data_IF_913234538936
#
_entry.id   IF_913234538936
#
_cell.length_a   1.000
_cell.length_b   1.000
_cell.length_c   1.000
_cell.angle_alpha   90.00
_cell.angle_beta   90.00
_cell.angle_gamma   90.00
#
_symmetry.space_group_name_H-M   'P 1'
#
loop_
_entity.id
_entity.type
_entity.pdbx_description
1 polymer ?
#
# COMPACT_ATOMS: atom_id res chain seq x y z
N UNK A 1 29.68 -2.55 -1.61
CA UNK A 1 28.91 -2.34 -3.00
C UNK A 1 30.59 -2.01 -4.11
N UNK A 2 30.53 -2.05 -5.13
CA UNK A 2 30.71 -1.31 -6.62
C UNK A 2 30.08 -0.31 -6.75
N UNK A 3 31.43 0.74 -7.53
CA UNK A 3 30.99 2.11 -8.48
C UNK A 3 29.76 1.81 -9.11
N UNK A 4 29.89 0.64 -10.34
CA UNK A 4 28.92 0.86 -11.39
C UNK A 4 26.87 0.64 -10.52
N UNK A 5 26.98 -0.09 -9.63
CA UNK A 5 25.97 -0.25 -8.99
C UNK A 5 25.42 1.36 -8.22
N UNK A 6 26.27 1.86 -7.10
CA UNK A 6 26.09 2.98 -6.83
C UNK A 6 25.48 3.64 -7.57
N UNK A 7 26.34 4.76 -9.11
CA UNK A 7 26.27 5.15 -10.02
C UNK A 7 24.63 4.73 -10.84
N UNK A 8 24.56 3.74 -11.03
CA UNK A 8 22.76 3.33 -11.47
C UNK A 8 21.76 3.76 -10.29
N UNK A 9 22.39 3.90 -9.03
CA UNK A 9 21.37 4.65 -8.06
C UNK A 9 21.63 5.82 -7.57
N UNK A 10 22.29 6.53 -8.15
CA UNK A 10 22.56 8.10 -7.60
C UNK A 10 21.77 8.82 -7.65
N UNK A 11 20.50 9.04 -8.97
CA UNK A 11 19.36 9.73 -9.03
C UNK A 11 18.59 9.44 -7.74
N UNK A 12 18.82 7.95 -7.88
CA UNK A 12 17.53 7.77 -6.67
C UNK A 12 18.03 7.78 -5.38
N UNK A 13 18.84 7.88 -5.18
CA UNK A 13 19.55 8.19 -3.85
C UNK A 13 19.27 9.88 -3.83
N UNK A 14 19.70 10.71 -4.73
CA UNK A 14 19.15 12.32 -4.43
C UNK A 14 17.96 12.26 -4.76
N UNK A 15 16.98 11.91 -5.00
CA UNK A 15 15.75 12.06 -4.65
C UNK A 15 15.20 10.92 -3.60
N UNK A 16 15.80 10.76 -2.56
CA UNK A 16 15.90 9.41 -1.48
C UNK A 16 14.30 8.37 -1.72
N UNK A 17 14.71 8.00 -3.25
CA UNK A 17 13.64 6.94 -3.37
C UNK A 17 14.58 5.42 -2.99
N UNK A 18 16.02 4.89 -2.81
CA UNK A 18 15.98 3.90 -2.40
C UNK A 18 15.93 3.54 -0.49
N UNK A 19 16.21 2.10 -0.59
CA UNK A 19 15.75 1.71 0.91
C UNK A 19 17.05 2.49 2.09
N UNK A 20 16.65 1.96 3.29
CA UNK A 20 17.26 3.23 4.24
C UNK A 20 18.53 2.14 4.36
N UNK A 21 18.69 0.50 4.14
CA UNK A 21 19.42 -0.05 3.95
C UNK A 21 21.00 0.20 3.13
N UNK A 22 19.84 0.86 1.89
CA UNK A 22 20.84 1.20 0.31
C UNK A 22 21.84 2.44 1.02
N UNK A 23 20.93 3.52 1.33
CA UNK A 23 20.96 4.75 1.41
C UNK A 23 22.37 4.85 2.33
N UNK A 24 22.62 3.70 3.21
CA UNK A 24 23.54 3.85 4.47
C UNK A 24 24.86 3.33 3.42
N UNK A 25 24.87 2.18 2.80
CA UNK A 25 25.90 1.30 1.84
C UNK A 25 26.00 2.49 0.98
N UNK A 26 25.05 3.06 -0.04
CA UNK A 26 25.49 3.92 -0.70
C UNK A 26 26.45 5.27 -0.21
N UNK A 27 26.08 6.03 0.85
CA UNK A 27 26.83 7.13 1.28
C UNK A 27 28.10 6.73 1.78
N UNK A 28 28.62 5.20 2.44
CA UNK A 28 29.71 4.73 3.03
C UNK A 28 30.57 4.45 2.00
N UNK A 29 30.03 4.54 0.46
CA UNK A 29 30.59 4.70 -0.68
C UNK A 29 31.31 5.54 -1.41
N UNK A 30 30.44 6.76 -0.97
CA UNK A 30 30.47 8.24 -1.51
C UNK A 30 31.46 8.79 -0.39
N UNK A 31 31.59 8.19 0.70
CA UNK A 31 32.37 8.43 1.65
C UNK A 31 34.74 7.98 1.10
N UNK A 32 34.47 6.82 0.44
CA UNK A 32 35.68 6.24 -0.07
C UNK A 32 35.92 6.31 -1.46
N UNK A 33 34.93 6.94 -2.43
CA UNK A 33 35.55 7.02 -3.65
C UNK A 33 35.33 8.02 -4.58
N UNK A 34 36.42 8.99 -4.99
CA UNK A 34 36.14 9.79 -5.41
C UNK A 34 35.16 10.29 -6.72
N UNK A 35 35.16 9.57 -7.15
CA UNK A 35 34.16 9.24 -8.78
C UNK A 35 33.40 9.59 -8.77
N UNK A 36 32.54 8.23 -7.89
CA UNK A 36 31.26 8.21 -7.50
C UNK A 36 30.56 9.57 -6.83
N UNK A 37 31.42 10.22 -6.05
CA UNK A 37 31.19 11.80 -5.69
C UNK A 37 30.91 12.56 -6.74
N UNK A 38 32.09 12.56 -7.45
CA UNK A 38 31.92 13.94 -8.56
C UNK A 38 30.44 13.60 -9.32
N UNK A 39 30.62 12.03 -9.51
CA UNK A 39 29.04 11.73 -10.42
C UNK A 39 27.92 12.27 -9.18
N UNK A 40 28.02 12.11 -8.14
CA UNK A 40 26.91 12.12 -7.63
C UNK A 40 26.64 13.83 -7.60
N UNK A 41 28.07 14.70 -7.40
CA UNK A 41 27.91 16.27 -7.50
C UNK A 41 27.25 16.69 -8.56
N UNK A 42 27.98 16.03 -9.91
CA UNK A 42 27.15 16.49 -11.15
C UNK A 42 26.17 16.15 -11.45
N UNK A 43 25.45 15.09 -10.82
CA UNK A 43 24.45 14.96 -11.04
C UNK A 43 23.25 16.63 -9.98
N UNK A 44 23.76 16.62 -8.96
CA UNK A 44 23.21 17.80 -8.06
C UNK A 44 23.17 19.04 -8.93
N UNK A 45 24.31 19.07 -9.38
CA UNK A 45 24.22 20.23 -10.09
C UNK A 45 23.20 20.62 -11.39
N UNK A 46 23.27 19.94 -11.71
CA UNK A 46 21.98 19.10 -13.04
C UNK A 46 20.49 19.58 -12.54
N UNK A 47 20.33 19.09 -10.83
CA UNK A 47 19.31 19.17 -10.76
C UNK A 47 18.86 20.51 -10.14
N UNK A 48 19.70 21.50 -10.12
CA UNK A 48 19.89 22.39 -9.11
C UNK A 48 19.35 23.51 -10.45
N UNK A 49 20.28 23.21 -11.78
CA UNK A 49 19.56 23.94 -13.13
C UNK A 49 18.51 23.72 -13.43
N UNK A 50 17.72 23.15 -13.08
CA UNK A 50 16.96 22.34 -14.10
C UNK A 50 15.27 23.03 -12.96
N UNK A 51 15.76 23.05 -11.64
CA UNK A 51 14.95 24.11 -10.51
C UNK A 51 14.83 25.55 -10.69
N UNK A 52 15.88 26.19 -11.04
CA UNK A 52 16.17 27.17 -11.06
C UNK A 52 15.61 27.96 -12.68
N UNK A 53 15.07 26.95 -13.97
CA UNK A 53 14.24 27.52 -14.70
C UNK A 53 12.34 28.42 -14.23
N UNK A 54 12.44 29.13 -14.88
CA UNK A 54 11.24 30.01 -14.63
C UNK A 54 9.93 28.87 -14.82
N UNK A 55 9.41 29.19 -13.44
CA UNK A 55 8.27 28.25 -13.40
C UNK A 55 6.67 29.12 -13.76
N UNK A 56 5.71 28.53 -14.36
CA UNK A 56 4.56 28.59 -15.06
C UNK A 56 3.72 29.37 -13.44
N UNK A 57 3.35 30.63 -13.84
CA UNK A 57 2.14 30.94 -13.04
C UNK A 57 1.07 30.11 -13.31
N UNK A 58 0.38 29.50 -11.77
CA UNK A 58 -0.55 29.10 -11.98
C UNK A 58 -1.75 29.49 -13.17
N UNK A 59 -3.38 29.26 -13.45
CA UNK A 59 -4.26 30.30 -13.58
C UNK A 59 -4.82 30.92 -12.25
N UNK A 60 -5.18 31.82 -12.55
CA UNK A 60 -5.86 32.47 -11.31
C UNK A 60 -7.04 31.89 -10.46
N UNK A 61 -7.60 30.84 -11.48
CA UNK A 61 -8.67 30.22 -10.48
C UNK A 61 -8.34 28.31 -10.11
N UNK A 62 -6.91 28.26 -10.70
CA UNK A 62 -6.68 27.37 -10.01
C UNK A 62 -6.46 26.79 -8.64
N UNK A 63 -6.31 27.37 -7.96
CA UNK A 63 -6.83 27.02 -6.36
C UNK A 63 -8.10 26.63 -5.89
N UNK A 64 -8.62 27.24 -6.10
CA UNK A 64 -10.22 27.21 -6.71
C UNK A 64 -11.12 26.07 -7.29
N UNK A 65 -10.36 25.93 -8.33
CA UNK A 65 -10.42 24.17 -9.09
C UNK A 65 -10.32 22.85 -8.02
N UNK A 66 -8.63 23.24 -7.37
CA UNK A 66 -7.81 22.03 -7.14
C UNK A 66 -8.67 21.67 -5.36
N UNK A 67 -8.81 23.08 -4.96
CA UNK A 67 -10.05 22.65 -3.95
C UNK A 67 -11.13 21.80 -4.06
N UNK A 68 -12.02 22.62 -4.79
CA UNK A 68 -13.16 21.98 -5.11
C UNK A 68 -13.16 19.72 -5.55
N UNK A 69 -12.02 19.95 -6.21
CA UNK A 69 -11.26 18.67 -7.15
C UNK A 69 -11.12 17.54 -5.80
N UNK A 70 -10.54 18.27 -4.89
CA UNK A 70 -10.01 17.43 -3.64
C UNK A 70 -10.96 17.22 -2.76
N UNK A 71 -11.86 17.87 -2.66
CA UNK A 71 -12.97 17.72 -1.66
C UNK A 71 -13.91 16.87 -2.05
N UNK A 72 -14.26 17.01 -3.49
CA UNK A 72 -15.20 16.01 -4.27
C UNK A 72 -14.88 15.23 -4.36
N UNK A 73 -13.35 14.47 -4.30
CA UNK A 73 -12.84 13.08 -4.13
C UNK A 73 -12.87 12.27 -2.74
N UNK A 74 -13.00 13.24 -1.82
CA UNK A 74 -12.83 12.64 -0.50
C UNK A 74 -14.63 12.22 -0.17
N UNK A 75 -15.24 12.87 -0.80
CA UNK A 75 -17.15 12.44 -0.94
C UNK A 75 -17.30 11.05 -1.19
N UNK A 76 -16.69 10.69 -2.45
CA UNK A 76 -17.15 9.61 -3.28
C UNK A 76 -16.56 8.04 -2.55
N UNK A 77 -15.87 8.35 -1.65
CA UNK A 77 -15.48 6.99 -1.04
C UNK A 77 -15.89 6.82 -0.04
N UNK A 78 -17.02 7.41 0.90
CA UNK A 78 -17.73 7.68 1.96
C UNK A 78 -19.31 6.65 1.53
N UNK A 79 -19.51 6.90 0.13
CA UNK A 79 -20.99 6.36 -0.41
C UNK A 79 -20.69 5.02 -0.42
N UNK A 80 -19.59 4.29 -0.86
CA UNK A 80 -19.33 2.98 -1.41
C UNK A 80 -19.63 2.14 -0.40
N UNK A 81 -19.21 2.40 1.17
CA UNK A 81 -19.27 1.85 1.98
C UNK A 81 -20.33 1.46 3.03
N UNK A 82 -21.73 2.15 2.12
CA UNK A 82 -23.17 2.16 2.84
C UNK A 82 -24.41 1.68 2.04
N UNK A 83 -23.97 0.14 1.49
CA UNK A 83 -25.29 -0.81 1.47
C UNK A 83 -24.87 -2.41 1.40
N UNK A 84 -23.43 -3.00 2.33
CA UNK A 84 -23.64 -4.17 2.52
C UNK A 84 -23.97 -4.81 3.44
N UNK A 85 -24.80 -4.27 4.65
CA UNK A 85 -25.23 -4.30 5.66
C UNK A 85 -26.62 -4.92 5.46
N UNK A 86 -27.63 -4.35 4.38
CA UNK A 86 -28.90 -4.50 4.09
C UNK A 86 -28.75 -5.97 3.77
N UNK A 87 -28.07 -6.18 2.75
CA UNK A 87 -27.87 -7.31 1.99
C UNK A 87 -27.76 -9.06 2.52
N UNK A 88 -26.78 -8.46 3.58
CA UNK A 88 -26.66 -9.50 4.83
C UNK A 88 -27.77 -10.39 5.88
N UNK A 89 -28.86 -9.26 6.05
CA UNK A 89 -29.73 -9.67 6.66
C UNK A 89 -30.84 -9.62 6.05
N UNK A 90 -31.09 -9.89 4.83
CA UNK A 90 -32.08 -10.12 3.57
C UNK A 90 -32.00 -11.56 3.21
N UNK A 91 -30.62 -12.21 3.45
CA UNK A 91 -30.01 -13.53 3.28
C UNK A 91 -30.50 -14.05 4.66
N UNK A 92 -30.51 -14.29 5.32
CA UNK A 92 -30.86 -15.16 6.56
C UNK A 92 -32.11 -15.40 6.85
N UNK A 93 -33.00 -14.40 5.82
CA UNK A 93 -34.69 -15.42 5.97
C UNK A 93 -34.96 -16.25 4.51
N UNK A 94 -33.95 -16.57 3.67
CA UNK A 94 -34.19 -17.29 2.22
C UNK A 94 -33.75 -18.71 2.67
N UNK A 95 -33.01 -18.76 3.58
CA UNK A 95 -32.48 -20.66 3.41
C UNK A 95 -33.53 -21.38 4.82
N UNK A 96 -34.73 -20.83 5.07
CA UNK A 96 -35.26 -21.93 5.82
C UNK A 96 -36.55 -22.61 4.87
N UNK A 97 -36.33 -22.97 4.01
CA UNK A 97 -37.39 -23.33 3.14
C UNK A 97 -36.36 -24.80 2.47
N UNK A 98 -35.56 -24.44 2.17
CA UNK A 98 -34.44 -25.79 1.37
C UNK A 98 -34.04 -26.56 2.23
N UNK A 99 -33.80 -26.51 3.70
CA UNK A 99 -32.89 -27.49 4.80
C UNK A 99 -33.77 -28.12 5.05
N UNK A 100 -35.13 -27.77 5.40
CA UNK A 100 -35.91 -29.11 5.85
C UNK A 100 -35.96 -29.86 4.71
N UNK A 101 -36.43 -29.56 3.22
CA UNK A 101 -36.38 -30.75 2.67
C UNK A 101 -35.67 -31.66 2.45
N UNK A 102 -34.32 -30.78 2.35
CA UNK A 102 -32.73 -32.01 2.27
C UNK A 102 -32.32 -32.54 3.21
N UNK A 103 -32.72 -32.69 4.62
CA UNK A 103 -32.40 -33.07 5.69
C UNK A 103 -33.80 -34.13 5.69
N UNK A 104 -34.67 -34.28 5.40
CA UNK A 104 -35.79 -35.83 4.82
C UNK A 104 -35.23 -36.80 4.07
N UNK A 105 -34.96 -35.98 2.65
CA UNK A 105 -34.24 -36.57 1.63
C UNK A 105 -33.31 -38.06 2.29
N UNK A 106 -32.02 -37.03 2.71
CA UNK A 106 -30.75 -37.94 3.18
C UNK A 106 -31.11 -38.91 4.38
N UNK A 107 -31.83 -38.30 5.45
CA UNK A 107 -32.44 -39.48 6.30
C UNK A 107 -32.88 -40.45 5.79
N UNK A 108 -33.74 -40.34 4.91
CA UNK A 108 -34.49 -41.71 4.28
C UNK A 108 -33.60 -42.95 3.31
N UNK A 109 -32.45 -41.81 2.96
CA UNK A 109 -31.20 -42.61 1.82
C UNK A 109 -30.22 -43.42 2.87
N UNK A 110 -29.81 -42.59 4.10
CA UNK A 110 -29.15 -42.99 5.01
C UNK A 110 -29.92 -44.35 5.97
N UNK A 111 -31.35 -44.39 6.04
CA UNK A 111 -31.87 -45.76 6.43
C UNK A 111 -31.62 -47.02 5.70
N UNK A 112 -31.25 -46.47 4.06
CA UNK A 112 -31.53 -47.93 3.36
C UNK A 112 -30.19 -47.94 2.76
N UNK A 113 -29.09 -47.41 2.94
CA UNK A 113 -27.92 -47.50 2.60
C UNK A 113 -27.07 -48.46 3.28
N UNK A 114 -25.93 -49.92 3.20
CA UNK A 114 -25.73 -50.86 3.28
C UNK A 114 -24.02 -49.49 2.82
N UNK A 115 -23.04 -50.46 3.88
CA UNK A 115 -21.76 -48.90 4.04
C UNK A 115 -20.96 -49.75 2.68
N UNK A 116 -20.17 -48.97 1.33
CA UNK A 116 -19.58 -49.44 1.00
C UNK A 116 -18.35 -48.40 0.29
N UNK A 117 -17.26 -48.86 0.83
CA UNK A 117 -15.73 -48.43 0.27
C UNK A 117 -15.70 -47.17 -0.31
N UNK A 118 -14.99 -45.87 0.06
CA UNK A 118 -14.13 -45.00 -0.46
C UNK A 118 -13.22 -45.29 -1.96
N UNK A 119 -13.40 -43.90 -2.92
CA UNK A 119 -11.36 -43.73 -3.16
C UNK A 119 -11.70 -41.85 -3.28
N UNK A 120 -10.57 -41.63 -2.64
CA UNK A 120 -8.82 -41.24 -3.09
C UNK A 120 -8.82 -39.95 -4.01
N UNK A 121 -8.07 -39.26 -4.11
CA UNK A 121 -7.73 -38.52 -4.28
C UNK A 121 -8.01 -36.65 -4.75
N UNK A 122 -7.62 -35.82 -4.86
CA UNK A 122 -6.10 -35.04 -5.16
C UNK A 122 -5.54 -33.86 -4.28
N UNK A 123 -4.50 -33.73 -3.68
CA UNK A 123 -4.44 -32.61 -3.28
C UNK A 123 -3.99 -31.54 -4.76
N UNK A 124 -4.26 -30.60 -4.37
CA UNK A 124 -4.30 -29.27 -5.16
C UNK A 124 -2.88 -28.14 -4.68
N UNK A 125 -1.75 -28.18 -5.24
CA UNK A 125 -0.82 -27.29 -4.92
C UNK A 125 -0.84 -26.01 -5.50
N UNK A 126 -0.90 -25.29 -4.88
CA UNK A 126 -1.03 -24.01 -5.50
C UNK A 126 0.01 -22.93 -4.69
N UNK A 127 1.24 -22.92 -5.59
CA UNK A 127 2.31 -22.22 -5.15
C UNK A 127 2.22 -21.18 -4.34
N UNK A 128 2.46 -20.94 -3.38
CA UNK A 128 2.36 -19.59 -2.38
C UNK A 128 3.44 -18.81 -2.65
N UNK A 129 3.36 -18.01 -3.69
CA UNK A 129 4.34 -17.04 -4.38
C UNK A 129 4.19 -15.89 -3.19
N UNK A 130 5.41 -15.53 -2.49
CA UNK A 130 5.71 -14.64 -1.42
C UNK A 130 4.95 -13.55 -0.22
N UNK A 131 4.22 -14.20 0.96
CA UNK A 131 3.61 -12.93 1.33
C UNK A 131 4.58 -12.35 2.35
N UNK A 132 6.00 -12.18 1.76
CA UNK A 132 6.55 -11.31 2.33
C UNK A 132 6.93 -9.79 1.51
N UNK A 133 6.18 -9.45 0.55
CA UNK A 133 6.44 -8.29 -0.57
C UNK A 133 4.75 -7.83 -0.21
N UNK A 134 4.01 -8.30 -0.07
CA UNK A 134 2.45 -7.77 0.46
C UNK A 134 2.51 -7.13 1.16
N UNK A 135 3.38 -7.66 2.52
CA UNK A 135 3.65 -6.87 4.01
C UNK A 135 4.40 -5.51 3.77
N UNK A 136 5.04 -5.36 3.27
CA UNK A 136 6.19 -4.14 3.41
C UNK A 136 5.13 -2.83 2.49
N UNK A 137 4.32 -3.43 0.91
CA UNK A 137 3.41 -2.42 0.84
C UNK A 137 2.39 -2.02 1.68
N UNK A 138 1.74 -3.02 1.99
CA UNK A 138 -0.03 -2.76 2.85
C UNK A 138 0.88 -1.43 4.38
N UNK A 139 2.26 -1.83 4.60
CA UNK A 139 2.62 -1.24 5.76
C UNK A 139 2.81 0.32 5.61
N UNK A 140 3.19 0.87 4.39
CA UNK A 140 3.82 1.52 3.61
C UNK A 140 2.34 2.90 3.60
N UNK A 141 1.51 2.02 3.33
CA UNK A 141 0.24 2.81 2.78
C UNK A 141 -1.35 2.78 4.16
N UNK A 142 -0.50 2.18 5.16
CA UNK A 142 -1.01 2.90 6.71
C UNK A 142 -0.40 3.80 7.15
N UNK A 143 0.57 4.03 6.90
CA UNK A 143 1.70 5.36 7.75
C UNK A 143 1.46 6.67 7.40
N UNK A 144 1.00 6.31 5.75
CA UNK A 144 0.63 8.22 5.60
C UNK A 144 -0.87 8.87 6.22
N UNK A 145 -1.30 7.45 5.97
CA UNK A 145 -2.77 7.90 7.10
C UNK A 145 -2.49 8.61 8.25
N UNK A 146 -2.01 7.78 9.04
CA UNK A 146 -1.80 7.66 10.46
C UNK A 146 -0.73 9.51 10.50
N UNK A 147 -0.06 9.81 9.61
CA UNK A 147 0.74 11.48 9.89
C UNK A 147 2.16 11.07 10.73
N UNK A 148 2.72 9.94 11.03
CA UNK A 148 3.59 9.36 11.51
C UNK A 148 4.79 9.51 11.10
N UNK A 149 5.75 10.13 11.49
CA UNK A 149 7.36 9.44 10.76
C UNK A 149 7.87 7.78 10.58
N UNK A 150 7.77 7.90 9.87
CA UNK A 150 8.47 6.81 9.52
C UNK A 150 9.50 5.55 10.50
N UNK A 151 10.95 6.55 11.02
CA UNK A 151 11.64 6.60 11.99
C UNK A 151 11.26 6.64 12.94
N UNK A 152 10.58 7.29 13.94
CA UNK A 152 10.45 7.64 15.21
C UNK A 152 9.56 6.92 15.48
N UNK A 153 7.98 7.04 14.66
CA UNK A 153 6.47 7.32 15.81
C UNK A 153 6.13 8.16 15.80
N UNK A 154 6.40 9.11 15.96
CA UNK A 154 6.30 10.40 16.36
C UNK A 154 5.27 11.09 15.35
N UNK A 155 4.26 11.82 15.42
CA UNK A 155 3.48 12.75 14.49
C UNK A 155 4.04 13.73 14.25
N UNK A 156 4.33 13.68 12.50
CA UNK A 156 4.71 14.99 11.72
C UNK A 156 4.54 16.56 11.80
N UNK A 157 3.28 16.40 12.36
CA UNK A 157 2.08 17.80 12.78
C UNK A 157 2.59 18.00 14.40
N UNK A 158 3.49 19.14 14.82
CA UNK A 158 3.41 18.86 15.93
C UNK A 158 2.60 19.86 16.06
N UNK A 159 1.00 19.62 17.16
CA UNK A 159 0.57 20.62 17.14
C UNK A 159 0.85 21.89 18.35
N UNK A 160 0.47 23.22 17.40
CA UNK A 160 1.53 24.67 18.51
C UNK A 160 1.04 24.11 19.69
N UNK A 161 1.94 24.05 20.75
CA UNK A 161 1.59 24.07 22.11
C UNK A 161 0.80 25.45 22.59
N UNK A 162 -0.39 25.72 22.84
CA UNK A 162 -0.79 26.76 23.12
C UNK A 162 -0.72 26.57 24.73
N UNK A 163 0.38 27.39 24.99
CA UNK A 163 0.54 28.12 26.85
C UNK A 163 -0.33 28.64 27.13
N UNK A 164 -1.68 28.14 27.84
CA UNK A 164 -2.26 28.77 28.35
C UNK A 164 -1.72 28.99 30.23
N UNK A 165 -1.85 30.96 30.37
CA UNK A 165 -1.53 31.21 31.79
C UNK A 165 -2.48 31.58 31.91
#
# INVERSE_FOLDING_TARGET
MNCKSVQNQLSAYLDREVAGDEMLAIRAHLHDCDECRDEAEALKMLKRMLTESPVPEPSADFADRLCAAVLSSRTSMDVEKRDNRITLRASLITFSSVAAFSMALTFAALTNSRPGSSPTAVPMSVDTASSHDLAFQVQRDQMWATGLDSTSGVPVISSPSHARR
#
